data_IF_098634256737
#
_entry.id   IF_098634256737
#
_cell.length_a   1.000
_cell.length_b   1.000
_cell.length_c   1.000
_cell.angle_alpha   90.00
_cell.angle_beta   90.00
_cell.angle_gamma   90.00
#
_symmetry.space_group_name_H-M   'P 1'
#
loop_
_entity.id
_entity.type
_entity.pdbx_description
1 polymer ?
#
# COMPACT_ATOMS: atom_id res chain seq x y z
N UNK A 1 -13.37 0.07 9.16
CA UNK A 1 -13.18 1.07 10.16
C UNK A 1 -11.47 1.49 9.67
N UNK A 2 -11.00 2.26 10.41
CA UNK A 2 -10.02 2.87 10.36
C UNK A 2 -9.55 3.68 11.07
N UNK A 3 -8.73 2.78 12.38
CA UNK A 3 -8.96 3.37 13.98
C UNK A 3 -7.53 3.67 14.14
N UNK A 4 -7.23 4.63 14.42
CA UNK A 4 -5.91 5.65 14.82
C UNK A 4 -5.34 5.76 16.29
N UNK A 5 -4.16 5.63 16.78
CA UNK A 5 -3.54 5.43 18.17
C UNK A 5 -4.00 6.98 18.61
N UNK A 6 -4.65 7.83 18.30
CA UNK A 6 -4.93 8.75 19.04
C UNK A 6 -6.65 9.26 18.80
N UNK A 7 -7.05 8.09 18.84
CA UNK A 7 -8.89 7.74 18.73
C UNK A 7 -9.47 8.15 18.00
N UNK A 8 -9.16 8.55 16.83
CA UNK A 8 -10.11 9.19 15.29
C UNK A 8 -10.41 7.89 14.78
N UNK A 9 -11.64 7.62 14.46
CA UNK A 9 -12.16 6.44 13.92
C UNK A 9 -12.82 6.97 12.18
N UNK A 10 -12.01 6.59 10.84
CA UNK A 10 -12.57 6.90 9.85
C UNK A 10 -13.65 5.90 9.50
N UNK A 11 -14.82 5.99 8.93
CA UNK A 11 -15.75 4.90 8.77
C UNK A 11 -15.56 4.84 6.90
N UNK A 12 -15.61 3.48 6.57
CA UNK A 12 -15.62 3.15 4.87
C UNK A 12 -16.38 2.24 4.52
N UNK A 13 -15.74 1.38 3.21
CA UNK A 13 -15.66 0.23 2.87
C UNK A 13 -14.20 -0.44 2.08
N UNK A 14 -14.95 -1.63 3.17
CA UNK A 14 -13.82 -2.70 2.62
C UNK A 14 -13.15 -3.16 1.19
N UNK A 15 -12.27 -2.88 0.45
CA UNK A 15 -12.13 -2.70 -0.79
C UNK A 15 -10.87 -4.09 -1.44
N UNK A 16 -10.53 -4.77 -0.17
CA UNK A 16 -9.56 -6.03 -0.28
C UNK A 16 -9.64 -7.30 0.78
N UNK A 17 -8.93 -7.64 1.09
CA UNK A 17 -9.10 -8.15 2.27
C UNK A 17 -10.29 -7.88 4.03
N UNK A 18 -10.58 -8.88 4.13
CA UNK A 18 -11.38 -8.28 5.12
C UNK A 18 -10.36 -9.14 6.73
N UNK A 19 -9.08 -9.30 6.28
CA UNK A 19 -8.06 -9.36 7.48
C UNK A 19 -7.86 -8.13 7.87
N UNK A 20 -7.74 -8.41 9.84
CA UNK A 20 -7.81 -7.07 10.46
C UNK A 20 -5.95 -7.13 10.51
N UNK A 21 -5.69 -5.87 10.59
CA UNK A 21 -3.91 -5.39 10.10
C UNK A 21 -3.89 -4.46 11.39
N UNK A 22 -2.92 -3.88 12.30
CA UNK A 22 -2.44 -3.25 12.42
C UNK A 22 -0.62 -2.80 11.75
N UNK A 23 -0.17 -1.06 11.48
CA UNK A 23 0.36 -0.98 10.72
C UNK A 23 0.69 0.69 11.03
N UNK A 24 1.69 1.35 10.75
CA UNK A 24 2.02 2.37 10.63
C UNK A 24 1.53 3.05 9.52
N UNK A 25 0.83 4.40 9.35
CA UNK A 25 -0.30 4.50 8.52
C UNK A 25 0.45 6.24 8.31
N UNK A 26 0.48 6.12 6.57
CA UNK A 26 1.67 6.92 6.16
C UNK A 26 1.04 7.36 5.13
N UNK A 27 0.99 8.59 4.07
CA UNK A 27 0.48 8.96 3.07
C UNK A 27 0.94 9.05 2.09
N UNK A 28 0.38 8.96 0.45
CA UNK A 28 1.21 9.26 -0.42
C UNK A 28 0.48 10.54 -1.57
N UNK A 29 1.66 11.65 -2.00
CA UNK A 29 0.89 12.83 -2.64
C UNK A 29 0.26 12.63 -4.57
N UNK A 30 0.99 11.32 -4.64
CA UNK A 30 0.98 11.22 -6.24
C UNK A 30 -0.06 10.92 -6.63
N UNK A 31 -0.36 11.63 -7.72
CA UNK A 31 -1.74 12.12 -8.41
C UNK A 31 -1.98 10.46 -9.31
N UNK A 32 -0.72 9.80 -9.53
CA UNK A 32 -0.52 8.53 -10.81
C UNK A 32 0.90 7.54 -9.58
N UNK A 33 0.71 6.37 -10.20
CA UNK A 33 1.27 5.47 -9.40
C UNK A 33 1.59 5.01 -8.48
N UNK A 34 0.10 4.48 -8.06
CA UNK A 34 -0.65 3.41 -6.85
C UNK A 34 -0.03 2.17 -7.41
N UNK A 35 0.32 1.79 -8.35
CA UNK A 35 0.84 0.30 -8.67
C UNK A 35 2.17 0.44 -8.13
N UNK A 36 2.41 0.96 -8.36
CA UNK A 36 4.45 1.28 -8.37
C UNK A 36 4.26 1.35 -6.18
N UNK A 37 3.15 2.54 -5.55
CA UNK A 37 3.30 2.00 -4.20
C UNK A 37 2.59 1.01 -3.96
N UNK A 38 1.72 0.30 -4.76
CA UNK A 38 1.62 -1.27 -4.13
C UNK A 38 2.16 -2.01 -4.08
N UNK A 39 3.78 -2.36 -4.93
CA UNK A 39 4.84 -3.20 -5.39
C UNK A 39 5.85 -2.81 -4.74
N UNK A 40 6.19 -1.53 -4.15
CA UNK A 40 7.48 -0.86 -3.25
C UNK A 40 7.79 -1.54 -2.29
N UNK A 41 8.79 -2.18 -1.73
CA UNK A 41 9.36 -2.98 -0.83
C UNK A 41 9.47 -1.63 0.31
N UNK A 42 9.65 -0.43 0.00
CA UNK A 42 9.82 0.57 1.05
C UNK A 42 8.65 0.64 1.54
N UNK A 43 7.57 0.20 1.15
CA UNK A 43 6.13 0.52 1.95
C UNK A 43 5.52 -0.89 3.05
N UNK A 44 6.61 -1.83 3.35
CA UNK A 44 6.43 -3.20 3.96
C UNK A 44 6.01 -2.33 5.36
N UNK A 45 4.97 -3.40 6.08
CA UNK A 45 5.20 -2.57 7.71
C UNK A 45 4.43 -1.53 7.56
N UNK A 46 3.74 -0.69 6.58
CA UNK A 46 3.05 0.72 6.26
C UNK A 46 1.41 -0.12 5.91
N UNK A 47 0.57 0.89 6.30
CA UNK A 47 -0.29 1.21 5.53
C UNK A 47 -0.46 2.40 4.73
N UNK A 48 -0.87 2.49 3.43
CA UNK A 48 -0.38 3.49 2.54
C UNK A 48 -1.99 4.46 2.26
N UNK A 49 -2.24 5.83 2.83
CA UNK A 49 -2.97 6.20 1.94
C UNK A 49 -2.69 7.34 1.11
N UNK A 50 -3.59 6.97 0.13
CA UNK A 50 -3.09 7.96 -1.18
C UNK A 50 -4.09 9.27 -1.16
N UNK A 51 -3.51 10.55 -0.74
CA UNK A 51 -4.37 11.11 -1.04
C UNK A 51 -4.95 11.86 -2.26
N UNK A 52 -5.12 11.70 -3.16
CA UNK A 52 -5.55 11.59 -4.87
C UNK A 52 -6.65 11.35 -4.70
N UNK A 53 -7.80 11.90 -5.02
CA UNK A 53 -9.15 11.70 -4.94
C UNK A 53 -10.12 10.05 -5.31
N UNK A 54 -9.49 10.21 -6.80
CA UNK A 54 -9.47 9.18 -7.03
C UNK A 54 -8.74 8.01 -7.51
N UNK A 55 -8.56 6.92 -7.38
CA UNK A 55 -7.78 5.69 -7.58
C UNK A 55 -8.33 4.70 -8.30
N UNK A 56 -7.27 4.12 -9.19
CA UNK A 56 -7.65 2.81 -9.57
C UNK A 56 -8.29 2.86 -11.26
N UNK A 57 -8.51 4.04 -11.85
CA UNK A 57 -8.81 4.30 -12.94
C UNK A 57 -7.94 3.54 -14.08
N UNK A 58 -6.72 3.24 -14.29
CA UNK A 58 -6.04 2.29 -15.40
C UNK A 58 -5.81 0.81 -14.82
N UNK A 59 -6.37 0.33 -13.66
CA UNK A 59 -6.45 -1.01 -12.67
C UNK A 59 -5.53 -1.29 -13.02
N UNK A 60 -4.82 -2.27 -12.45
CA UNK A 60 -3.76 -3.66 -12.43
C UNK A 60 -2.67 -4.12 -13.57
N UNK A 61 -1.28 -3.29 -13.55
CA UNK A 61 -0.77 -3.94 -15.12
C UNK A 61 0.46 -4.88 -14.15
N UNK A 62 0.08 -6.34 -14.22
CA UNK A 62 1.35 -6.97 -13.74
C UNK A 62 2.52 -6.85 -13.89
N UNK A 63 3.02 -6.23 -15.31
CA UNK A 63 4.23 -5.92 -16.17
C UNK A 63 4.52 -4.65 -15.82
N UNK A 64 3.98 -3.65 -15.12
CA UNK A 64 4.40 -2.70 -14.88
C UNK A 64 4.50 -2.32 -12.89
N UNK A 65 4.67 -3.88 -12.20
CA UNK A 65 4.98 -4.04 -10.81
C UNK A 65 6.39 -3.72 -10.25
N UNK A 66 6.78 -3.04 -9.86
CA UNK A 66 8.30 -3.03 -9.32
C UNK A 66 8.70 -4.00 -8.43
N UNK A 67 8.02 -5.13 -7.76
CA UNK A 67 8.22 -6.20 -7.46
C UNK A 67 7.44 -6.83 -7.51
N UNK A 68 7.48 -8.36 -7.16
CA UNK A 68 6.70 -9.85 -7.54
C UNK A 68 5.67 -9.60 -6.62
N UNK A 69 5.38 -8.88 -5.68
CA UNK A 69 3.68 -8.58 -4.63
C UNK A 69 3.77 -6.99 -4.12
N UNK A 70 2.73 -6.87 -3.62
CA UNK A 70 1.98 -6.07 -2.66
C UNK A 70 2.87 -5.67 -1.87
N UNK A 71 3.19 -4.68 -1.09
CA UNK A 71 4.25 -4.67 0.11
C UNK A 71 3.61 -4.21 1.46
N UNK A 72 2.46 -2.63 0.73
CA UNK A 72 1.65 -2.43 2.07
C UNK A 72 1.06 -3.35 3.07
N UNK A 73 0.82 -3.02 4.22
CA UNK A 73 0.34 -3.84 4.85
C UNK A 73 -1.35 -3.69 4.87
N UNK A 74 -1.96 -2.47 4.20
CA UNK A 74 -3.18 -1.82 3.90
C UNK A 74 -2.96 -0.50 2.88
N UNK A 75 -4.21 -0.99 1.90
CA UNK A 75 -4.56 0.49 1.24
C UNK A 75 -5.60 1.50 1.78
N UNK A 76 -5.12 2.68 1.61
CA UNK A 76 -6.51 3.61 2.06
C UNK A 76 -6.42 4.71 0.79
N UNK A 77 -7.70 4.11 0.44
CA UNK A 77 -8.24 5.75 -0.46
C UNK A 77 -9.57 6.31 -0.46
N UNK A 78 -9.85 7.36 -0.96
CA UNK A 78 -11.07 8.34 -0.82
C UNK A 78 -12.28 7.87 -1.77
N UNK A 79 -11.81 7.30 -2.87
CA UNK A 79 -12.68 6.87 -3.82
C UNK A 79 -11.81 6.04 -4.75
N UNK A 80 -12.77 4.52 -4.78
CA UNK A 80 -11.73 3.30 -5.90
C UNK A 80 -13.03 3.82 -7.19
N UNK A 81 -11.88 3.66 -8.36
CA UNK A 81 -12.36 3.37 -9.68
C UNK A 81 -13.10 1.89 -9.86
N UNK A 82 -14.66 2.26 -10.11
CA UNK A 82 -15.06 0.88 -10.04
C UNK A 82 -14.61 0.18 -11.66
N UNK A 83 -14.15 1.15 -12.84
CA UNK A 83 -13.93 0.43 -13.68
C UNK A 83 -13.02 1.44 -14.31
N UNK A 84 -11.58 0.27 -14.60
CA UNK A 84 -10.49 0.52 -15.06
C UNK A 84 -10.77 0.82 -16.69
N UNK A 85 -9.72 1.82 -17.12
CA UNK A 85 -10.06 2.53 -18.54
C UNK A 85 -8.92 2.17 -19.53
N UNK A 86 -7.76 1.16 -18.63
CA UNK A 86 -6.42 0.94 -19.33
C UNK A 86 -6.68 -0.42 -20.06
N UNK A 87 -6.08 -0.66 -21.69
CA UNK A 87 -6.63 -2.02 -22.02
C UNK A 87 -5.44 -2.94 -22.02
N UNK A 88 -4.71 -2.99 -21.15
CA UNK A 88 -3.27 -3.44 -20.39
C UNK A 88 -3.95 -3.50 -18.99
N UNK A 89 -5.22 -3.52 -18.63
CA UNK A 89 -5.27 -3.66 -17.17
C UNK A 89 -5.85 -5.18 -17.40
N UNK A 90 -5.06 -6.06 -16.04
CA UNK A 90 -5.24 -7.45 -15.87
C UNK A 90 -6.32 -7.74 -14.83
N UNK A 91 -6.40 -6.72 -14.11
CA UNK A 91 -7.97 -6.89 -12.93
C UNK A 91 -7.96 -5.30 -12.16
N UNK A 92 -8.69 -5.05 -11.54
CA UNK A 92 -9.09 -4.00 -10.52
C UNK A 92 -8.15 -4.11 -9.31
N UNK A 93 -7.76 -2.94 -8.97
CA UNK A 93 -7.21 -2.78 -7.61
C UNK A 93 -7.89 -3.63 -6.27
N UNK A 94 -9.34 -4.02 -6.32
CA UNK A 94 -9.81 -4.65 -5.19
C UNK A 94 -9.60 -5.85 -5.64
N UNK A 95 -9.45 -6.78 -6.50
CA UNK A 95 -8.82 -8.06 -7.14
C UNK A 95 -7.69 -8.50 -6.83
N UNK A 96 -7.09 -7.22 -6.89
CA UNK A 96 -5.44 -7.58 -6.56
C UNK A 96 -5.08 -7.58 -5.04
N UNK A 97 -5.71 -6.82 -4.41
CA UNK A 97 -6.08 -6.58 -2.68
C UNK A 97 -6.62 -7.84 -2.31
N UNK A 98 -7.45 -8.55 -2.61
CA UNK A 98 -8.42 -9.74 -2.28
C UNK A 98 -7.34 -10.51 -2.40
N UNK A 99 -6.89 -11.40 -3.69
CA UNK A 99 -5.92 -12.21 -4.05
C UNK A 99 -4.54 -12.04 -3.59
N UNK A 100 -4.28 -11.13 -2.41
CA UNK A 100 -3.02 -10.38 -2.01
C UNK A 100 -3.12 -10.70 -0.54
N UNK A 101 -3.72 -10.82 -0.30
CA UNK A 101 -4.88 -10.84 1.32
C UNK A 101 -4.47 -9.88 1.99
N UNK A 102 -4.36 -8.33 1.16
CA UNK A 102 -4.10 -6.96 1.56
C UNK A 102 -5.78 -6.59 2.10
N UNK A 103 -5.67 -5.98 3.53
CA UNK A 103 -6.58 -5.22 3.82
C UNK A 103 -6.50 -4.08 3.13
N UNK A 104 -8.11 -2.99 2.71
CA UNK A 104 -7.94 -2.02 2.28
C UNK A 104 -9.43 -1.37 2.51
N UNK A 105 -9.36 0.19 2.68
CA UNK A 105 -10.79 1.09 2.71
C UNK A 105 -11.05 2.28 1.78
N UNK A 106 -12.00 2.26 1.39
CA UNK A 106 -12.27 3.19 0.93
C UNK A 106 -13.53 4.20 1.25
N UNK A 107 -13.71 5.26 0.75
CA UNK A 107 -14.95 6.07 1.10
C UNK A 107 -14.14 7.06 2.62
N UNK A 108 -13.44 6.98 2.82
CA UNK A 108 -12.73 7.98 3.88
C UNK A 108 -12.24 9.09 3.89
N UNK A 109 -12.39 9.98 4.73
CA UNK A 109 -12.00 11.52 4.28
C UNK A 109 -10.33 11.61 4.67
N UNK A 110 -9.25 11.44 2.98
CA UNK A 110 -8.09 10.96 3.37
C UNK A 110 -7.42 12.34 3.02
N UNK A 111 -7.92 13.58 3.00
CA UNK A 111 -7.72 15.07 3.68
C UNK A 111 -7.42 15.27 5.04
N UNK A 112 -8.67 14.57 5.95
CA UNK A 112 -8.67 15.43 7.34
C UNK A 112 -7.45 13.82 7.83
N UNK A 113 -7.57 12.68 7.52
CA UNK A 113 -6.38 11.65 7.27
C UNK A 113 -4.99 12.83 7.47
N UNK A 114 -4.77 12.58 6.52
CA UNK A 114 -3.62 13.63 5.85
C UNK A 114 -3.41 14.57 7.24
N UNK A 115 -4.13 15.34 7.15
CA UNK A 115 -4.10 16.45 7.77
C UNK A 115 -3.05 16.21 9.52
N UNK A 116 -4.14 15.22 10.18
CA UNK A 116 -3.59 14.73 11.19
C UNK A 116 -2.75 14.10 11.20
N UNK A 117 -1.90 13.33 10.19
CA UNK A 117 -0.58 12.81 9.82
C UNK A 117 0.74 13.89 9.72
N UNK A 118 0.14 14.76 8.80
CA UNK A 118 1.35 16.14 9.03
C UNK A 118 1.29 16.67 9.83
N UNK A 119 0.63 16.90 11.07
CA UNK A 119 0.52 17.72 12.42
C UNK A 119 1.04 17.12 13.27
N UNK A 120 0.63 15.80 13.65
CA UNK A 120 0.80 14.63 14.50
C UNK A 120 2.65 13.57 14.44
N UNK A 121 3.12 13.89 13.04
CA UNK A 121 3.62 12.77 12.81
C UNK A 121 2.70 11.02 12.31
N UNK A 122 3.37 10.19 11.86
CA UNK A 122 3.11 8.89 10.96
C UNK A 122 2.50 8.58 12.43
N UNK A 123 1.62 7.87 12.69
CA UNK A 123 1.33 7.32 13.77
C UNK A 123 0.33 5.59 13.43
N UNK A 124 0.35 4.63 14.23
CA UNK A 124 -0.13 3.49 14.39
C UNK A 124 -1.82 3.83 14.38
N UNK A 125 -1.93 2.52 13.22
CA UNK A 125 -3.09 2.34 13.11
C UNK A 125 -4.21 0.94 12.60
N UNK A 126 -5.34 0.73 12.88
CA UNK A 126 -5.99 -0.59 12.61
C UNK A 126 -6.92 -0.21 11.81
N UNK A 127 -7.26 -1.40 10.17
CA UNK A 127 -8.04 -1.48 9.41
C UNK A 127 -9.01 -2.59 10.16
N UNK A 128 -9.97 -2.75 10.27
CA UNK A 128 -10.66 -3.42 10.20
C UNK A 128 -12.36 -3.43 9.81
N UNK A 129 -12.66 -4.32 9.65
CA UNK A 129 -14.41 -4.92 9.30
C UNK A 129 -15.50 -5.35 10.37
N UNK A 130 -14.59 -5.49 11.44
CA UNK A 130 -15.10 -5.83 13.06
C UNK A 130 -16.00 -4.27 13.45
N UNK A 131 -17.33 -4.68 13.40
CA UNK A 131 -18.16 -3.68 13.60
C UNK A 131 -18.29 -3.74 15.24
N UNK A 132 -17.58 -4.77 16.32
CA UNK A 132 -18.13 -4.74 17.45
C UNK A 132 -16.44 -4.41 18.09
N UNK A 133 -15.67 -3.45 17.48
CA UNK A 133 -14.49 -3.51 17.77
C UNK A 133 -14.69 -2.42 19.02
N UNK A 134 -13.20 -2.71 20.16
CA UNK A 134 -13.39 -1.85 21.65
C UNK A 134 -12.17 -0.96 21.84
N UNK A 135 -12.59 0.49 21.66
CA UNK A 135 -11.38 1.08 21.89
C UNK A 135 -10.72 1.18 23.05
N UNK A 136 -10.94 0.67 23.85
CA UNK A 136 -10.22 0.60 25.19
C UNK A 136 -9.24 -0.92 24.89
N UNK A 137 -9.59 -1.64 24.07
CA UNK A 137 -8.72 -2.77 24.03
C UNK A 137 -7.72 -2.32 22.83
N UNK A 138 -7.92 -1.76 21.65
CA UNK A 138 -7.82 -1.54 20.41
C UNK A 138 -6.38 -0.29 20.98
N UNK A 139 -6.46 0.73 21.55
CA UNK A 139 -5.40 1.78 21.84
C UNK A 139 -4.70 1.24 22.54
N UNK A 140 -4.34 0.59 23.19
CA UNK A 140 -3.14 -0.17 23.69
C UNK A 140 -2.16 -0.65 22.59
N UNK A 141 -2.98 -1.35 21.93
CA UNK A 141 -2.19 -2.47 21.55
C UNK A 141 -1.69 -1.35 20.09
N UNK A 142 -2.24 -0.26 19.39
CA UNK A 142 -1.69 0.44 18.73
C UNK A 142 -0.51 1.05 18.98
N UNK A 143 -0.55 2.10 20.60
CA UNK A 143 0.03 2.23 21.72
C UNK A 143 1.84 1.67 21.63
N UNK A 144 1.82 0.54 21.31
CA UNK A 144 2.52 -0.66 21.79
C UNK A 144 3.44 -1.09 20.17
N UNK A 145 2.68 -1.18 19.49
CA UNK A 145 2.76 -1.41 17.98
C UNK A 145 4.18 -1.12 17.31
N UNK A 146 5.07 -2.29 17.37
CA UNK A 146 6.42 -1.60 16.14
C UNK A 146 6.52 -2.09 15.01
N UNK A 147 6.89 -1.65 13.83
CA UNK A 147 7.11 -1.97 12.49
C UNK A 147 8.13 -3.33 12.22
N UNK A 148 8.88 -3.62 13.44
CA UNK A 148 9.86 -4.03 13.56
C UNK A 148 10.86 -4.43 12.53
N UNK A 149 11.69 -5.38 12.25
CA UNK A 149 13.06 -5.49 11.41
C UNK A 149 12.27 -5.84 9.95
N UNK A 150 11.93 -4.79 9.41
CA UNK A 150 11.30 -4.40 7.74
C UNK A 150 12.34 -5.11 6.84
N UNK A 151 13.94 -4.64 7.13
CA UNK A 151 14.79 -4.85 6.23
C UNK A 151 15.07 -6.25 5.93
N UNK A 152 14.89 -6.91 7.00
CA UNK A 152 14.99 -8.58 6.62
C UNK A 152 14.05 -9.15 6.10
N UNK A 153 12.91 -8.67 6.29
CA UNK A 153 11.68 -9.00 5.07
C UNK A 153 11.64 -8.67 3.70
N UNK A 154 12.35 -7.33 3.30
CA UNK A 154 12.29 -6.83 2.16
C UNK A 154 13.63 -7.23 1.57
N UNK A 155 14.27 -7.89 1.66
CA UNK A 155 16.22 -7.89 1.24
C UNK A 155 16.10 -9.02 0.54
N UNK A 156 16.70 -9.45 -0.29
CA UNK A 156 16.92 -10.66 -1.39
C UNK A 156 17.58 -11.96 -0.21
N UNK A 157 17.26 -13.14 -0.51
CA UNK A 157 18.12 -13.91 0.63
C UNK A 157 19.26 -15.04 -0.66
N UNK A 158 19.00 -14.88 -1.94
CA UNK A 158 19.99 -15.05 -2.75
C UNK A 158 20.60 -14.08 -3.33
N UNK A 159 22.27 -14.49 -4.11
CA UNK A 159 22.53 -13.33 -5.02
C UNK A 159 21.76 -13.74 -6.29
N UNK A 160 21.07 -12.95 -7.03
CA UNK A 160 20.58 -13.20 -8.66
C UNK A 160 21.20 -12.32 -9.67
N UNK A 161 21.20 -12.29 -10.63
CA UNK A 161 21.61 -11.12 -11.97
C UNK A 161 21.00 -10.94 -12.63
N UNK A 162 20.61 -9.73 -12.95
CA UNK A 162 19.36 -9.27 -13.84
C UNK A 162 20.24 -8.71 -14.97
N UNK A 163 19.96 -9.68 -16.20
CA UNK A 163 20.17 -9.34 -17.50
C UNK A 163 19.52 -8.23 -18.27
N UNK A 164 20.37 -7.10 -18.97
CA UNK A 164 19.24 -6.37 -19.80
C UNK A 164 18.79 -6.62 -20.25
N UNK A 165 17.56 -6.24 -20.49
CA UNK A 165 16.03 -6.87 -21.59
C UNK A 165 16.34 -6.18 -22.44
N UNK A 166 16.40 -5.39 -23.59
CA UNK A 166 16.42 -4.24 -24.19
C UNK A 166 18.35 -4.36 -25.16
N UNK A 167 17.95 -4.52 -26.61
CA UNK A 167 18.81 -4.34 -27.36
C UNK A 167 19.86 -3.46 -27.24
N UNK A 168 19.26 -2.26 -26.63
CA UNK A 168 20.20 -0.93 -26.11
C UNK A 168 20.80 -1.06 -25.14
N UNK A 169 20.39 -1.84 -24.46
CA UNK A 169 21.10 -2.12 -23.37
C UNK A 169 22.02 -3.36 -22.81
N UNK A 170 21.91 -4.24 -24.18
CA UNK A 170 22.69 -5.49 -24.23
C UNK A 170 24.26 -4.68 -25.34
N UNK A 171 23.53 -3.64 -26.62
CA UNK A 171 24.95 -3.52 -26.69
C UNK A 171 25.30 -2.01 -26.86
N UNK A 172 24.78 -1.36 -25.70
CA UNK A 172 25.15 0.17 -25.48
C UNK A 172 26.00 0.31 -24.61
N UNK A 173 26.74 1.50 -24.39
CA UNK A 173 27.30 2.04 -23.49
C UNK A 173 27.75 1.43 -22.46
N UNK A 174 26.70 0.79 -21.78
CA UNK A 174 26.51 0.44 -20.62
C UNK A 174 26.57 -1.32 -20.54
N UNK A 175 26.87 -1.52 -21.45
CA UNK A 175 26.42 -3.44 -21.75
C UNK A 175 27.62 -3.91 -20.76
N UNK A 176 28.59 -3.42 -20.01
CA UNK A 176 29.42 -4.03 -19.11
C UNK A 176 28.93 -4.09 -17.61
N UNK A 177 28.05 -3.35 -17.30
CA UNK A 177 27.71 -2.90 -15.89
C UNK A 177 26.47 -3.63 -15.31
N UNK A 178 27.22 -4.44 -14.54
CA UNK A 178 26.28 -5.64 -13.91
C UNK A 178 26.22 -4.80 -12.65
N UNK A 179 24.74 -4.56 -12.28
CA UNK A 179 24.10 -3.88 -11.30
C UNK A 179 23.93 -5.17 -10.23
N UNK A 180 25.25 -4.54 -9.38
CA UNK A 180 24.92 -5.66 -7.76
C UNK A 180 24.12 -5.44 -6.75
#
# INVERSE_FOLDING_TARGET
FLILEDGNVFTGTSIGSTREVISEIVFNTSMAGYLEVLTDPSYAGQAVCMTYPLIGNYGICRDDCESERPWPDGFIVRELSRIPSNFRCDCTIQEYLEENGVPGIAGIDTRALTKILREKGTMNGMITTNEAYDLNEVLPKLKEYTTGKVVEKVTCREKYVVAPTTELAQNGPLSGLSLI
#
